data_IF_177429200734
#
_entry.id   IF_177429200734
#
_cell.length_a   1.000
_cell.length_b   1.000
_cell.length_c   1.000
_cell.angle_alpha   90.00
_cell.angle_beta   90.00
_cell.angle_gamma   90.00
#
_symmetry.space_group_name_H-M   'P 1'
#
loop_
_entity.id
_entity.type
_entity.pdbx_description
1 polymer ?
#
# COMPACT_ATOMS: atom_id res chain seq x y z
N UNK A 1 -6.01 -3.94 23.97
CA UNK A 1 -5.08 -4.90 22.85
C UNK A 1 -4.51 -4.59 21.85
N UNK A 2 -3.64 -3.00 22.02
CA UNK A 2 -3.11 -3.07 21.16
C UNK A 2 -1.50 -2.83 21.52
N UNK A 3 -1.11 -4.30 21.49
CA UNK A 3 0.24 -4.24 21.86
C UNK A 3 1.05 -3.83 20.49
N UNK A 4 0.42 -3.88 19.30
CA UNK A 4 1.16 -3.36 18.27
C UNK A 4 1.67 -2.04 17.93
N UNK A 5 1.03 -1.28 18.91
CA UNK A 5 1.95 -0.21 19.00
C UNK A 5 2.77 0.42 20.66
N UNK A 6 2.78 -0.89 21.23
CA UNK A 6 3.53 -0.27 22.68
C UNK A 6 5.09 -0.45 22.00
N UNK A 7 5.67 0.79 22.64
CA UNK A 7 7.05 0.63 22.75
C UNK A 7 7.67 1.06 21.59
N UNK A 8 6.85 1.03 20.01
CA UNK A 8 7.50 1.34 18.81
C UNK A 8 7.28 2.98 18.67
N UNK A 9 8.18 3.75 17.38
CA UNK A 9 7.95 5.01 17.60
C UNK A 9 7.41 4.75 15.72
N UNK A 10 7.46 3.96 15.32
CA UNK A 10 6.25 3.60 13.74
C UNK A 10 6.27 2.37 13.56
N UNK A 11 4.69 2.37 12.90
CA UNK A 11 4.62 1.04 11.98
C UNK A 11 4.22 1.10 11.06
N UNK A 12 4.73 -0.09 10.27
CA UNK A 12 4.10 -0.08 8.77
C UNK A 12 3.23 -1.07 8.59
N UNK A 13 2.38 -0.78 7.32
CA UNK A 13 1.81 -2.02 6.80
C UNK A 13 2.12 -2.30 5.79
N UNK A 14 2.38 -3.67 5.12
CA UNK A 14 2.62 -3.77 4.14
C UNK A 14 1.53 -4.36 3.04
N UNK A 15 0.92 -4.79 3.11
CA UNK A 15 -0.47 -3.92 2.43
C UNK A 15 -1.64 -3.75 2.81
N UNK A 16 -3.21 -3.73 1.74
CA UNK A 16 -4.13 -3.57 2.38
C UNK A 16 -4.58 -3.13 3.76
N UNK A 17 -4.85 -5.36 4.12
CA UNK A 17 -5.39 -5.42 5.48
C UNK A 17 -4.61 -5.49 6.43
N UNK A 18 -3.08 -5.09 6.31
CA UNK A 18 -2.38 -4.80 7.38
C UNK A 18 -2.25 -3.41 7.94
N UNK A 19 -2.45 -2.79 6.40
CA UNK A 19 -2.72 -1.52 6.86
C UNK A 19 -3.70 -0.70 7.63
N UNK A 20 -4.68 -1.20 7.33
CA UNK A 20 -5.81 -1.40 7.85
C UNK A 20 -5.98 -1.92 9.72
N UNK A 21 -5.16 -2.46 10.34
CA UNK A 21 -4.78 -3.31 11.24
C UNK A 21 -3.79 -2.36 11.75
N UNK A 22 -3.13 -2.00 11.33
CA UNK A 22 -1.90 -0.33 11.46
C UNK A 22 -2.87 0.60 11.96
N UNK A 23 -3.57 1.00 11.27
CA UNK A 23 -3.98 2.73 11.51
C UNK A 23 -5.08 2.34 12.60
N UNK A 24 -5.62 1.36 12.88
CA UNK A 24 -6.75 1.25 13.53
C UNK A 24 -6.31 0.27 15.23
N UNK A 25 -5.42 -0.20 15.19
CA UNK A 25 -4.57 -0.15 16.58
C UNK A 25 -3.94 1.34 17.03
N UNK A 26 -3.41 1.98 16.05
CA UNK A 26 -2.94 3.48 15.79
C UNK A 26 -4.21 4.10 17.16
N UNK A 27 -5.45 3.75 16.31
CA UNK A 27 -6.64 4.75 16.30
C UNK A 27 -7.26 5.01 17.99
N UNK A 28 -6.80 2.82 18.38
CA UNK A 28 -7.31 2.47 19.61
C UNK A 28 -6.27 2.45 20.81
N UNK A 29 -5.24 2.64 20.53
CA UNK A 29 -4.53 2.91 21.48
C UNK A 29 -4.51 4.46 21.89
N UNK A 30 -4.31 5.14 21.34
CA UNK A 30 -4.42 6.76 21.42
C UNK A 30 -2.52 6.73 21.47
N UNK A 31 -1.77 5.57 20.91
CA UNK A 31 -0.34 6.37 21.50
C UNK A 31 0.25 7.02 20.15
N UNK A 32 1.07 7.56 20.61
CA UNK A 32 1.90 8.39 19.73
C UNK A 32 2.66 7.94 18.74
N UNK A 33 2.32 7.63 17.70
CA UNK A 33 3.34 6.32 17.22
C UNK A 33 3.23 7.01 15.23
N UNK A 34 3.99 6.64 14.73
CA UNK A 34 3.94 6.98 13.37
C UNK A 34 3.70 5.57 12.33
N UNK A 35 2.12 5.92 12.02
CA UNK A 35 1.61 4.68 11.12
C UNK A 35 2.09 4.95 9.48
N UNK A 36 2.55 3.83 8.82
CA UNK A 36 2.73 4.08 7.31
C UNK A 36 1.96 3.25 6.59
N UNK A 37 1.22 3.10 5.43
CA UNK A 37 0.37 2.48 5.19
C UNK A 37 1.10 1.63 3.34
N UNK A 38 -0.15 0.56 3.27
CA UNK A 38 0.33 0.33 1.53
C UNK A 38 -0.97 0.17 1.33
N UNK A 39 -1.42 0.43 -0.12
CA UNK A 39 -2.79 0.11 -0.76
C UNK A 39 -3.88 1.33 -0.51
N UNK A 40 -4.65 1.81 -1.11
CA UNK A 40 -5.82 2.54 -1.05
C UNK A 40 -6.95 2.62 -0.87
N UNK A 41 -7.35 2.03 -0.26
CA UNK A 41 -8.96 1.49 -0.12
C UNK A 41 -9.69 3.17 0.76
N UNK A 42 -10.51 2.93 0.87
CA UNK A 42 -11.30 4.15 1.17
C UNK A 42 -11.13 4.50 2.43
N UNK A 43 -11.11 3.29 3.30
CA UNK A 43 -10.96 2.94 4.98
C UNK A 43 -9.13 3.10 5.25
N UNK A 44 -8.38 3.19 3.97
CA UNK A 44 -6.91 3.49 4.25
C UNK A 44 -6.84 5.31 4.50
N UNK A 45 -7.42 5.83 3.75
CA UNK A 45 -7.95 7.21 2.90
C UNK A 45 -8.46 7.95 4.00
N UNK A 46 -9.28 7.18 5.04
CA UNK A 46 -9.96 7.56 6.11
C UNK A 46 -9.29 7.72 7.27
N UNK A 47 -8.28 6.92 7.41
CA UNK A 47 -7.42 6.53 8.68
C UNK A 47 -6.23 7.68 8.44
N UNK A 48 -5.87 7.46 6.97
CA UNK A 48 -4.91 9.22 7.33
C UNK A 48 -5.96 10.47 7.21
N UNK A 49 -7.06 10.60 6.48
CA UNK A 49 -7.71 12.15 7.08
C UNK A 49 -7.89 12.01 8.67
N UNK A 50 -7.78 11.25 9.43
CA UNK A 50 -8.36 11.07 10.68
C UNK A 50 -6.83 11.15 11.30
N UNK A 51 -5.42 10.74 10.75
CA UNK A 51 -4.04 10.58 11.56
C UNK A 51 -4.26 10.11 12.11
N UNK A 52 -4.59 8.61 11.93
CA UNK A 52 -3.78 7.40 12.33
C UNK A 52 -3.16 6.78 11.57
N UNK A 53 -2.70 7.45 10.30
CA UNK A 53 -1.93 6.78 9.30
C UNK A 53 -1.59 7.90 8.65
N UNK A 54 -0.24 8.17 8.39
CA UNK A 54 0.76 9.58 8.19
C UNK A 54 0.93 9.26 6.74
N UNK A 55 1.12 8.36 5.85
CA UNK A 55 0.95 7.85 4.32
C UNK A 55 0.74 6.64 4.05
N UNK A 56 -0.02 6.62 2.90
CA UNK A 56 -0.10 5.03 2.53
C UNK A 56 0.53 5.26 0.56
N UNK A 57 1.52 4.11 0.65
CA UNK A 57 1.93 3.56 -0.95
C UNK A 57 0.81 3.13 -1.74
N UNK A 58 0.62 3.96 -2.36
CA UNK A 58 -0.49 3.44 -3.74
C UNK A 58 -0.30 3.25 -4.49
N UNK A 59 -0.49 1.78 -5.04
CA UNK A 59 -0.03 1.46 -6.57
C UNK A 59 -0.71 2.03 -7.82
N UNK A 60 -0.60 1.21 -8.32
CA UNK A 60 -1.23 1.58 -9.85
C UNK A 60 -1.77 -0.23 -10.86
N UNK A 61 -2.84 -0.32 -10.30
CA UNK A 61 -3.32 -2.11 -9.87
C UNK A 61 -4.17 -1.94 -11.65
N UNK A 62 -4.50 -0.98 -12.80
CA UNK A 62 -4.86 -0.76 -13.86
C UNK A 62 -3.55 -0.65 -14.81
N UNK A 63 -2.35 0.02 -14.57
CA UNK A 63 -1.40 -0.07 -15.27
C UNK A 63 -0.53 -1.90 -15.05
N UNK A 64 -0.87 -2.30 -14.04
CA UNK A 64 -0.28 -3.76 -13.68
C UNK A 64 -1.29 -4.59 -14.86
N UNK A 65 -2.12 -4.65 -14.59
CA UNK A 65 -2.89 -5.45 -15.21
C UNK A 65 -2.96 -5.16 -16.70
N UNK A 66 -2.99 -4.09 -17.44
CA UNK A 66 -2.34 -3.54 -18.64
C UNK A 66 -1.17 -3.78 -19.16
N UNK A 67 -0.53 -3.21 -18.91
CA UNK A 67 1.13 -4.34 -18.95
C UNK A 67 1.16 -5.71 -19.21
N UNK A 68 0.34 -6.31 -18.07
CA UNK A 68 0.52 -7.91 -18.08
C UNK A 68 -0.33 -8.26 -19.05
N UNK A 69 -1.45 -8.18 -19.49
CA UNK A 69 -2.24 -8.45 -20.75
C UNK A 69 -1.26 -8.54 -21.86
N UNK A 70 -0.75 -6.86 -21.62
CA UNK A 70 -0.13 -6.80 -23.22
C UNK A 70 1.50 -7.66 -23.45
N UNK A 71 2.20 -7.51 -22.20
CA UNK A 71 2.95 -8.76 -22.64
C UNK A 71 2.71 -10.05 -22.82
N UNK A 72 1.28 -10.77 -22.14
CA UNK A 72 0.75 -11.99 -22.76
C UNK A 72 0.37 -12.20 -24.06
N UNK A 73 0.16 -11.01 -24.28
CA UNK A 73 -0.51 -10.99 -25.94
C UNK A 73 0.59 -10.78 -27.06
N UNK A 74 1.68 -9.97 -26.44
CA UNK A 74 3.34 -10.26 -27.24
C UNK A 74 3.68 -11.69 -27.04
N UNK A 75 4.06 -12.54 -26.22
CA UNK A 75 4.14 -13.94 -26.40
C UNK A 75 3.79 -14.79 -27.42
N UNK A 76 2.60 -14.33 -27.20
CA UNK A 76 1.55 -15.60 -28.39
C UNK A 76 1.63 -14.66 -29.84
N UNK A 77 2.11 -13.77 -29.83
CA UNK A 77 3.03 -13.78 -31.18
C UNK A 77 4.45 -13.76 -31.70
N UNK A 78 5.04 -14.32 -30.75
CA UNK A 78 6.23 -14.57 -30.50
C UNK A 78 7.34 -13.67 -30.53
N UNK A 79 6.65 -13.08 -29.80
CA UNK A 79 7.55 -12.04 -29.06
C UNK A 79 8.63 -12.02 -27.55
N UNK A 80 9.53 -11.77 -27.35
CA UNK A 80 9.85 -12.33 -25.78
C UNK A 80 10.09 -11.54 -25.05
N UNK A 81 9.77 -11.35 -23.66
CA UNK A 81 10.45 -10.12 -22.60
C UNK A 81 11.50 -9.88 -22.16
N UNK A 82 12.50 -11.17 -22.16
CA UNK A 82 13.92 -11.40 -22.45
C UNK A 82 14.41 -10.58 -20.85
N UNK A 83 13.57 -10.88 -19.77
CA UNK A 83 13.34 -10.69 -18.28
C UNK A 83 13.44 -8.82 -18.11
N UNK A 84 12.68 -8.53 -19.08
CA UNK A 84 12.09 -7.24 -18.51
C UNK A 84 11.41 -6.82 -17.70
N UNK A 85 11.43 -5.81 -16.66
CA UNK A 85 10.63 -5.37 -15.30
C UNK A 85 10.28 -4.19 -16.17
N UNK A 86 8.80 -4.08 -15.69
CA UNK A 86 7.96 -2.68 -16.09
C UNK A 86 7.92 -2.52 -14.31
N UNK A 87 8.61 -1.22 -14.65
CA UNK A 87 7.94 -0.50 -13.29
C UNK A 87 6.25 0.13 -13.43
N UNK A 88 5.33 -0.32 -12.81
CA UNK A 88 4.08 0.34 -12.76
C UNK A 88 4.03 1.83 -11.98
N UNK A 89 5.02 2.49 -11.08
CA UNK A 89 4.96 3.50 -10.28
C UNK A 89 4.46 3.00 -9.29
N UNK A 90 4.71 4.03 -8.40
CA UNK A 90 4.05 4.13 -6.85
C UNK A 90 3.69 5.79 -6.42
N UNK A 91 2.72 6.11 -5.30
CA UNK A 91 2.65 7.38 -5.09
C UNK A 91 2.22 7.49 -3.94
N UNK A 92 3.24 8.06 -3.09
CA UNK A 92 2.87 8.53 -2.00
C UNK A 92 1.29 9.26 -1.78
N UNK A 93 0.86 9.00 -1.01
CA UNK A 93 -0.10 9.86 -0.43
C UNK A 93 -0.54 10.17 0.97
N UNK A 94 -0.07 11.29 1.09
CA UNK A 94 -0.74 11.70 2.83
C UNK A 94 -2.06 12.85 2.41
N UNK A 95 -2.43 13.33 4.12
CA UNK A 95 -3.59 13.96 3.97
C UNK A 95 -3.05 15.48 3.03
#
# INVERSE_FOLDING_TARGET
SAFIADGCVGVFGCNEGSTVGVGNAIKESGADVVGVGFDSSDNVLELINEGCLYATMVQNPDVMGYEGVKAAVAALQGGTADGAVTDTGVTVVTK
#
